data_IF_537384429877
#
_entry.id   IF_537384429877
#
_cell.length_a   1.000
_cell.length_b   1.000
_cell.length_c   1.000
_cell.angle_alpha   90.00
_cell.angle_beta   90.00
_cell.angle_gamma   90.00
#
_symmetry.space_group_name_H-M   'P 1'
#
loop_
_entity.id
_entity.type
_entity.pdbx_description
1 polymer ?
#
# COMPACT_ATOMS: atom_id res chain seq x y z
N UNK A 1 -5.71 -0.37 5.36
CA UNK A 1 -4.87 -1.67 5.06
C UNK A 1 -5.68 -2.57 5.09
N UNK A 2 -5.28 -3.66 3.35
CA UNK A 2 -5.73 -4.39 3.30
C UNK A 2 -5.39 -5.82 3.89
N UNK A 3 -6.34 -6.92 3.71
CA UNK A 3 -5.88 -7.97 4.32
C UNK A 3 -4.43 -8.71 4.25
N UNK A 4 -3.31 -8.11 3.88
CA UNK A 4 -2.43 -8.54 2.69
C UNK A 4 -2.29 -9.76 1.77
N UNK A 5 -1.31 -10.27 1.31
CA UNK A 5 -1.13 -11.07 0.58
C UNK A 5 -1.67 -12.57 0.70
N UNK A 6 -2.09 -13.36 0.09
CA UNK A 6 -2.37 -14.87 0.06
C UNK A 6 -1.48 -15.67 -0.38
N UNK A 7 -0.67 -16.26 0.19
CA UNK A 7 0.32 -17.05 -0.40
C UNK A 7 0.48 -18.67 0.00
N UNK A 8 0.08 -19.65 -0.54
CA UNK A 8 -0.25 -21.32 -0.06
C UNK A 8 -0.80 -21.39 0.57
N UNK A 9 -2.40 -20.06 0.51
CA UNK A 9 -3.38 -20.31 1.65
C UNK A 9 -3.07 -20.01 2.93
N UNK A 10 -2.18 -19.48 3.12
CA UNK A 10 -1.34 -18.42 4.47
C UNK A 10 -1.82 -16.66 4.15
N UNK A 11 -2.63 -16.33 4.76
CA UNK A 11 -2.14 -14.58 4.57
C UNK A 11 -0.93 -14.29 5.44
N UNK A 12 -0.39 -13.14 4.00
CA UNK A 12 1.13 -12.60 4.53
C UNK A 12 0.54 -11.11 5.01
N UNK A 13 0.49 -10.88 6.45
CA UNK A 13 0.26 -9.50 6.61
C UNK A 13 1.23 -8.52 5.89
N UNK A 14 0.68 -7.20 5.91
CA UNK A 14 0.97 -6.13 5.19
C UNK A 14 2.52 -5.67 6.08
N UNK A 15 3.40 -5.00 5.87
CA UNK A 15 4.52 -4.66 6.59
C UNK A 15 4.46 -3.18 7.14
N UNK A 16 3.23 -2.43 5.80
CA UNK A 16 3.03 -1.12 6.50
C UNK A 16 2.18 -1.18 7.17
N UNK A 17 2.26 0.06 8.24
CA UNK A 17 0.84 0.26 9.11
C UNK A 17 0.49 1.66 8.66
N UNK A 18 -0.74 1.89 9.36
CA UNK A 18 -1.64 3.36 9.19
C UNK A 18 -0.31 4.13 9.63
N UNK A 19 -0.35 4.82 8.76
CA UNK A 19 0.22 6.79 9.64
C UNK A 19 1.53 6.31 8.87
N UNK A 20 2.15 5.36 8.48
CA UNK A 20 3.52 5.09 8.05
C UNK A 20 3.38 6.17 6.61
N UNK A 21 4.60 7.20 6.56
CA UNK A 21 4.97 7.46 5.06
C UNK A 21 6.03 6.84 4.31
N UNK A 22 5.38 6.10 3.36
CA UNK A 22 6.16 5.94 2.28
C UNK A 22 6.89 6.13 1.19
N UNK A 23 7.61 6.05 0.25
CA UNK A 23 7.95 5.94 -1.16
C UNK A 23 7.43 4.52 -1.80
N UNK A 24 6.78 5.03 -2.74
CA UNK A 24 6.38 3.95 -3.94
C UNK A 24 6.80 4.17 -5.26
N UNK A 25 6.98 3.54 -6.20
CA UNK A 25 7.31 3.74 -7.94
C UNK A 25 6.58 4.84 -8.21
N UNK A 26 7.07 5.80 -9.22
CA UNK A 26 6.38 6.94 -9.54
C UNK A 26 5.31 6.59 -10.39
N UNK A 27 5.12 5.48 -11.08
CA UNK A 27 4.21 4.84 -12.26
C UNK A 27 3.49 3.79 -11.50
N UNK A 28 3.30 3.39 -9.92
CA UNK A 28 2.73 2.10 -9.50
C UNK A 28 1.38 3.08 -8.75
N UNK A 29 1.21 1.91 -8.41
CA UNK A 29 -1.02 2.67 -8.11
C UNK A 29 -2.14 3.00 -9.01
N UNK A 30 -3.16 3.12 -8.63
CA UNK A 30 -4.44 3.56 -8.83
C UNK A 30 -4.81 4.73 -8.44
N UNK A 31 -5.13 5.49 -9.27
CA UNK A 31 -5.64 6.70 -8.47
C UNK A 31 -7.75 6.04 -8.86
N UNK A 32 -8.14 6.70 -7.36
CA UNK A 32 -9.33 6.31 -6.79
C UNK A 32 -10.30 7.33 -5.98
N UNK A 33 -11.61 7.13 -6.67
CA UNK A 33 -12.45 8.28 -5.95
C UNK A 33 -13.26 7.76 -4.58
N UNK A 34 -13.17 8.01 -3.49
CA UNK A 34 -13.72 7.09 -2.06
C UNK A 34 -14.45 8.05 -1.16
N UNK A 35 -15.46 8.28 -1.41
CA UNK A 35 -16.22 9.20 -0.08
C UNK A 35 -16.04 10.99 -0.54
N UNK A 36 -15.84 11.20 -2.29
CA UNK A 36 -15.75 12.40 -2.87
C UNK A 36 -14.31 12.74 -2.90
N UNK A 37 -12.99 12.42 -2.16
CA UNK A 37 -11.39 12.57 -1.56
C UNK A 37 -10.53 11.34 -2.96
N UNK A 38 -10.21 12.18 -3.61
CA UNK A 38 -8.75 10.96 -4.37
C UNK A 38 -8.28 10.60 -3.39
N UNK A 39 -7.94 9.44 -3.52
CA UNK A 39 -6.89 8.34 -2.96
C UNK A 39 -5.68 7.63 -3.94
N UNK A 40 -4.68 7.10 -3.73
CA UNK A 40 -3.90 6.31 -4.54
C UNK A 40 -3.75 5.09 -3.54
N UNK A 41 -4.48 4.06 -4.90
CA UNK A 41 -4.47 2.74 -4.46
C UNK A 41 -2.90 1.75 -4.99
N UNK A 42 -2.25 1.55 -3.65
CA UNK A 42 -0.75 1.26 -3.89
C UNK A 42 -0.66 -0.63 -3.46
N UNK A 43 -0.13 -1.07 -4.54
CA UNK A 43 0.15 -2.36 -3.82
C UNK A 43 1.14 -2.47 -3.14
N UNK A 44 1.90 -3.46 -1.92
CA UNK A 44 3.18 -4.04 -1.56
C UNK A 44 3.82 -3.83 -2.00
N UNK A 45 4.30 -4.62 -3.50
CA UNK A 45 5.16 -4.61 -4.18
C UNK A 45 5.70 -3.46 -4.71
N UNK A 46 4.94 -2.31 -4.55
CA UNK A 46 5.42 -0.79 -5.65
C UNK A 46 6.14 -0.23 -4.30
N UNK A 47 5.72 -0.57 -3.25
CA UNK A 47 6.55 0.40 -2.15
C UNK A 47 7.79 0.23 -2.21
N UNK A 48 8.71 1.00 -2.03
CA UNK A 48 10.35 1.20 -2.10
C UNK A 48 11.02 1.42 -0.92
N UNK A 49 10.51 1.69 -0.06
CA UNK A 49 11.00 2.27 1.43
C UNK A 49 9.56 2.55 1.97
N UNK A 50 9.69 2.44 3.58
CA UNK A 50 9.20 3.29 4.74
C UNK A 50 10.69 4.47 5.14
N UNK A 51 9.73 5.67 5.25
CA UNK A 51 10.64 6.73 5.85
C UNK A 51 10.10 7.10 7.17
N UNK A 52 11.04 6.64 7.47
CA UNK A 52 11.16 7.09 9.20
C UNK A 52 11.88 8.51 9.24
N UNK A 53 11.37 9.35 9.98
CA UNK A 53 12.23 10.81 10.14
C UNK A 53 12.81 10.64 12.02
#
# INVERSE_FOLDING_TARGET
IGQGKTEDGKTVPMTVKVNDVVMYKKWGGTEVKIDGKDHLLVKEEDLLAIVVS
#
